data_IF_269534730660
#
_entry.id   IF_269534730660
#
_cell.length_a   1.000
_cell.length_b   1.000
_cell.length_c   1.000
_cell.angle_alpha   90.00
_cell.angle_beta   90.00
_cell.angle_gamma   90.00
#
_symmetry.space_group_name_H-M   'P 1'
#
loop_
_entity.id
_entity.type
_entity.pdbx_description
1 polymer ?
#
# COMPACT_ATOMS: atom_id res chain seq x y z
N UNK A 1 9.91 -11.36 0.28
CA UNK A 1 9.25 -10.03 -0.72
C UNK A 1 9.83 -8.55 -0.38
N UNK A 2 9.59 -7.87 -1.37
CA UNK A 2 10.44 -6.40 -1.22
C UNK A 2 9.59 -5.58 -0.76
N UNK A 3 10.19 -4.43 0.27
CA UNK A 3 9.29 -3.35 0.75
C UNK A 3 8.93 -2.61 -0.40
N UNK A 4 7.30 -2.03 -0.31
CA UNK A 4 7.18 -1.10 -1.77
C UNK A 4 7.09 -0.15 -1.44
N UNK A 5 6.85 0.16 0.70
CA UNK A 5 6.64 2.13 1.13
C UNK A 5 6.21 1.84 2.46
N UNK A 6 5.91 2.75 2.33
CA UNK A 6 5.10 3.30 3.41
C UNK A 6 4.12 3.63 3.61
N UNK A 7 3.01 3.76 4.29
CA UNK A 7 1.66 4.05 4.57
C UNK A 7 1.74 5.56 4.90
N UNK A 8 1.40 6.60 4.12
CA UNK A 8 1.77 8.00 4.44
C UNK A 8 0.44 8.50 4.71
N UNK A 9 -0.92 8.01 4.20
CA UNK A 9 -2.18 7.93 4.59
C UNK A 9 -3.46 7.44 4.95
N UNK A 10 -4.19 7.49 5.19
CA UNK A 10 -5.97 6.68 5.39
C UNK A 10 -6.62 7.01 4.98
N UNK A 11 -7.49 7.05 3.95
CA UNK A 11 -8.59 7.63 2.66
C UNK A 11 -9.62 7.21 3.15
N UNK A 12 -10.60 7.39 3.65
CA UNK A 12 -11.92 6.30 2.98
C UNK A 12 -11.95 5.05 3.55
N UNK A 13 -11.15 4.50 4.46
CA UNK A 13 -10.82 3.34 4.67
C UNK A 13 -9.60 2.20 3.78
N UNK A 14 -8.80 3.54 3.28
CA UNK A 14 -8.15 2.97 1.91
C UNK A 14 -6.79 3.52 2.64
N UNK A 15 -6.03 2.48 2.00
CA UNK A 15 -4.08 2.91 2.57
C UNK A 15 -3.63 3.43 0.82
N UNK A 16 -2.50 5.26 1.55
CA UNK A 16 -1.99 5.73 0.68
C UNK A 16 -0.61 5.48 1.17
N UNK A 17 -0.10 4.32 -0.17
CA UNK A 17 1.22 4.36 -0.01
C UNK A 17 2.23 5.08 -0.52
N UNK A 18 3.39 5.73 -0.84
CA UNK A 18 4.27 6.21 -1.57
C UNK A 18 5.08 5.00 -1.66
N UNK A 19 5.26 5.30 -2.81
CA UNK A 19 6.25 3.81 -3.42
C UNK A 19 6.90 4.47 -4.58
N UNK A 20 8.18 3.95 -4.98
CA UNK A 20 8.94 4.04 -5.60
C UNK A 20 9.23 3.16 -7.32
N UNK A 21 7.98 2.07 -6.65
CA UNK A 21 8.15 0.71 -7.10
C UNK A 21 6.62 1.17 -8.32
N UNK A 22 7.40 0.52 -9.57
CA UNK A 22 5.89 -0.23 -10.55
C UNK A 22 5.45 -1.14 -9.63
N UNK A 23 4.00 -0.97 -9.57
CA UNK A 23 2.76 -2.25 -8.80
C UNK A 23 1.68 -2.40 -9.62
N UNK A 24 1.37 -3.60 -9.91
CA UNK A 24 0.42 -3.31 -10.97
C UNK A 24 -1.08 -3.47 -9.77
N UNK A 25 -2.05 -2.88 -10.77
CA UNK A 25 -3.25 -2.79 -10.00
C UNK A 25 -3.72 -4.58 -9.96
N UNK A 26 -4.42 -4.78 -8.75
CA UNK A 26 -4.74 -6.33 -8.36
C UNK A 26 -3.82 -6.74 -7.05
N UNK A 27 -2.29 -6.22 -7.31
CA UNK A 27 -1.41 -6.93 -6.64
C UNK A 27 -1.68 -6.95 -5.26
N UNK A 28 -1.52 -8.06 -4.60
CA UNK A 28 -1.37 -8.08 -2.79
C UNK A 28 -0.09 -7.98 -1.96
N UNK A 29 -0.70 -6.88 -1.09
CA UNK A 29 0.32 -6.07 -0.44
C UNK A 29 0.41 -7.15 1.13
N UNK A 30 1.24 -7.03 1.36
CA UNK A 30 1.46 -7.89 3.13
C UNK A 30 2.26 -7.03 3.96
N UNK A 31 2.25 -7.17 5.14
CA UNK A 31 3.29 -6.34 6.30
C UNK A 31 4.46 -6.99 6.52
N UNK A 32 5.15 -6.77 7.32
CA UNK A 32 6.47 -6.80 7.42
C UNK A 32 6.91 -8.44 8.10
N UNK A 33 5.48 -9.19 8.66
CA UNK A 33 5.61 -10.16 9.21
C UNK A 33 5.16 -11.66 7.98
N UNK A 34 4.53 -11.04 6.87
CA UNK A 34 4.14 -11.22 5.61
C UNK A 34 3.00 -11.93 5.64
N UNK A 35 1.69 -10.92 6.23
CA UNK A 35 0.91 -11.37 6.54
C UNK A 35 -0.29 -10.31 5.81
N UNK A 36 -1.56 -11.25 5.31
CA UNK A 36 -1.89 -10.40 4.33
C UNK A 36 -2.83 -9.38 4.82
N UNK A 37 -2.46 -7.60 3.98
CA UNK A 37 -3.10 -6.49 4.89
C UNK A 37 -3.78 -6.58 3.23
N UNK A 38 -3.98 -6.44 1.82
CA UNK A 38 -5.25 -6.20 1.14
C UNK A 38 -4.89 -6.05 -0.34
N UNK A 39 -5.46 -5.04 -1.08
CA UNK A 39 -4.79 -5.28 -2.50
C UNK A 39 -5.20 -3.95 -3.60
N UNK A 40 -4.01 -4.03 -4.15
CA UNK A 40 -3.67 -2.64 -4.93
C UNK A 40 -4.97 -2.40 -6.12
N UNK A 41 -6.20 -1.03 -5.37
CA UNK A 41 -6.86 -0.55 -6.10
C UNK A 41 -6.60 0.14 -7.24
N UNK A 42 -5.73 0.98 -7.14
CA UNK A 42 -4.99 2.10 -8.34
C UNK A 42 -3.55 2.97 -7.86
N UNK A 43 -3.19 3.60 -8.13
CA UNK A 43 -2.10 4.16 -8.32
C UNK A 43 -2.01 5.66 -9.12
N UNK A 44 -1.48 7.02 -8.46
CA UNK A 44 -1.61 8.33 -8.96
C UNK A 44 -0.43 8.99 -8.26
N UNK A 45 -0.90 10.01 -8.68
CA UNK A 45 0.45 11.18 -8.23
C UNK A 45 1.91 10.90 -9.21
N UNK A 46 3.13 11.92 -8.83
CA UNK A 46 3.94 11.78 -9.78
C UNK A 46 4.32 10.84 -10.45
N UNK A 47 4.75 10.78 -11.43
CA UNK A 47 5.41 9.53 -12.53
C UNK A 47 7.02 9.01 -11.26
N UNK A 48 7.65 10.08 -10.92
CA UNK A 48 8.81 9.62 -9.97
C UNK A 48 8.57 9.80 -8.57
N UNK A 49 7.73 8.52 -8.33
CA UNK A 49 7.04 8.26 -6.77
C UNK A 49 5.95 8.19 -7.39
N UNK A 50 5.29 7.33 -7.51
CA UNK A 50 3.49 7.27 -6.90
C UNK A 50 3.36 6.86 -6.05
N UNK A 51 1.82 7.63 -5.66
CA UNK A 51 1.49 6.51 -4.69
C UNK A 51 -0.27 5.37 -4.86
N UNK A 52 0.24 4.46 -4.22
CA UNK A 52 -0.61 3.32 -4.47
C UNK A 52 -1.82 3.60 -3.39
N UNK A 53 -3.17 3.03 -3.80
CA UNK A 53 -4.40 2.98 -3.23
C UNK A 53 -4.59 1.12 -3.29
N UNK A 54 -4.71 1.45 -1.94
CA UNK A 54 -4.80 0.01 -1.25
C UNK A 54 -5.92 -0.36 -0.27
N UNK A 55 -6.86 -1.10 -0.82
CA UNK A 55 -7.98 -1.65 -0.24
C UNK A 55 -7.68 -2.71 0.65
N UNK A 56 -8.38 -2.43 1.86
CA UNK A 56 -7.11 -3.28 2.90
C UNK A 56 -8.52 -4.45 3.28
N UNK A 57 -8.25 -5.66 3.58
CA UNK A 57 -9.22 -6.38 4.62
C UNK A 57 -9.58 -6.66 5.61
N UNK A 58 -8.97 -5.89 6.52
CA UNK A 58 -9.47 -5.42 8.20
C UNK A 58 -8.78 -3.71 7.67
N UNK A 59 -9.06 -3.11 9.15
CA UNK A 59 -9.12 -1.88 9.75
C UNK A 59 -7.92 -1.28 9.21
N UNK A 60 -7.54 0.05 8.87
CA UNK A 60 -6.65 0.28 7.94
C UNK A 60 -5.94 0.46 9.44
N UNK A 61 -6.66 1.68 9.82
CA UNK A 61 -5.29 2.14 10.91
C UNK A 61 -4.29 1.89 11.56
N UNK A 62 -4.43 0.33 12.16
CA UNK A 62 -2.92 -0.03 12.72
C UNK A 62 -1.77 -0.48 11.50
N UNK A 63 -1.85 0.36 10.20
CA UNK A 63 -1.10 0.12 8.93
C UNK A 63 -0.38 1.85 9.18
N UNK A 64 -1.16 2.51 9.22
CA UNK A 64 -0.39 4.04 9.33
C UNK A 64 1.34 4.13 9.62
N UNK A 65 1.48 4.80 9.08
CA UNK A 65 3.17 4.86 9.16
C UNK A 65 4.52 3.52 8.60
N UNK A 66 3.50 2.66 8.59
CA UNK A 66 4.03 1.15 8.65
C UNK A 66 4.61 1.22 7.24
N UNK A 67 5.74 0.42 7.08
CA UNK A 67 6.26 -0.65 5.91
C UNK A 67 5.06 -1.45 5.22
N UNK A 68 4.81 -1.42 4.09
CA UNK A 68 4.23 -2.83 3.41
C UNK A 68 5.30 -3.22 2.10
N UNK A 69 4.46 -4.31 1.66
CA UNK A 69 5.71 -5.36 0.88
C UNK A 69 4.59 -6.49 -0.09
N UNK A 70 5.10 -6.65 -1.26
CA UNK A 70 4.63 -7.37 -1.94
C UNK A 70 5.43 -7.90 -3.13
#
# INVERSE_FOLDING_TARGET
MKKLGVVKSINEGKLVLKTEKLVKIGAKIYDEEGAFVGTVIDYFGPTMGPYLLISPKKAPEPFYGKDLYG
#
